data_IF_835085261838
#
_entry.id   IF_835085261838
#
_cell.length_a   1.000
_cell.length_b   1.000
_cell.length_c   1.000
_cell.angle_alpha   90.00
_cell.angle_beta   90.00
_cell.angle_gamma   90.00
#
_symmetry.space_group_name_H-M   'P 1'
#
loop_
_entity.id
_entity.type
_entity.pdbx_description
1 polymer ?
#
# COMPACT_ATOMS: atom_id res chain seq x y z
N UNK A 1 13.61 -6.46 -5.04
CA UNK A 1 12.42 -6.48 -5.62
C UNK A 1 11.50 -5.09 -5.47
N UNK A 2 11.14 -4.34 -6.00
CA UNK A 2 9.51 -3.58 -4.96
C UNK A 2 9.00 -4.26 -4.76
N UNK A 3 8.65 -3.68 -3.40
CA UNK A 3 7.83 -3.95 -2.02
C UNK A 3 6.43 -3.29 -1.66
N UNK A 4 5.50 -3.06 -2.00
CA UNK A 4 4.70 -2.38 -1.37
C UNK A 4 4.60 -2.68 -0.03
N UNK A 5 4.64 -1.79 1.40
CA UNK A 5 4.62 -2.32 2.88
C UNK A 5 3.01 -1.54 3.21
N UNK A 6 1.87 -1.65 2.01
CA UNK A 6 0.68 -1.41 2.56
C UNK A 6 0.07 -2.44 4.06
N UNK A 7 0.69 -3.40 3.68
CA UNK A 7 -0.07 -4.03 5.01
C UNK A 7 0.59 -3.76 6.32
N UNK A 8 1.85 -3.64 6.29
CA UNK A 8 2.24 -2.93 7.59
C UNK A 8 1.65 -1.44 8.13
N UNK A 9 1.82 -0.56 7.17
CA UNK A 9 1.23 0.42 6.90
C UNK A 9 -0.40 0.44 7.68
N UNK A 10 -1.00 -0.61 7.31
CA UNK A 10 -2.58 -0.43 7.86
C UNK A 10 -2.29 -1.07 9.22
N UNK A 11 -1.61 -2.37 9.68
CA UNK A 11 -1.32 -2.47 10.81
C UNK A 11 -0.78 -1.49 11.94
N UNK A 12 0.32 -0.71 11.59
CA UNK A 12 0.20 0.55 11.93
C UNK A 12 -0.77 1.41 12.71
N UNK A 13 -1.66 1.54 11.68
CA UNK A 13 -2.73 2.77 12.05
C UNK A 13 -3.54 1.95 12.55
N UNK A 14 -4.14 0.51 12.97
CA UNK A 14 -5.01 -0.41 13.33
C UNK A 14 -6.11 -0.65 12.10
N UNK A 15 -5.73 -0.45 10.59
CA UNK A 15 -7.10 -0.58 9.71
C UNK A 15 -7.00 -1.62 9.39
N UNK A 16 -8.35 -2.33 9.19
CA UNK A 16 -8.78 -3.70 7.77
C UNK A 16 -8.50 -2.81 6.50
N UNK A 17 -8.03 -3.86 5.80
CA UNK A 17 -8.52 -3.43 4.88
C UNK A 17 -9.93 -2.83 4.08
N UNK A 18 -10.97 -3.78 4.97
CA UNK A 18 -12.20 -2.69 4.83
C UNK A 18 -12.70 -1.55 5.27
N UNK A 19 -12.12 -0.88 6.54
CA UNK A 19 -12.14 0.43 6.61
C UNK A 19 -10.99 1.16 5.51
N UNK A 20 -10.07 0.48 5.31
CA UNK A 20 -9.34 1.24 4.65
C UNK A 20 -10.10 1.74 2.95
N UNK A 21 -10.73 0.82 2.55
CA UNK A 21 -11.44 0.63 1.48
C UNK A 21 -12.41 2.15 1.33
N UNK A 22 -13.11 1.91 2.35
CA UNK A 22 -14.17 3.00 3.35
C UNK A 22 -13.62 4.20 3.39
N UNK A 23 -12.42 4.72 3.66
CA UNK A 23 -11.55 5.88 3.69
C UNK A 23 -10.92 6.40 2.45
N UNK A 24 -10.36 5.28 1.93
CA UNK A 24 -9.65 5.71 0.69
C UNK A 24 -10.60 5.95 -1.00
N UNK A 25 -11.54 5.23 -0.62
CA UNK A 25 -12.73 5.13 -1.72
C UNK A 25 -11.99 4.05 -2.95
N UNK A 26 -11.50 2.92 -2.32
CA UNK A 26 -9.89 2.88 -3.51
C UNK A 26 -10.63 0.78 -3.47
N UNK A 27 -11.38 0.05 -4.51
CA UNK A 27 -11.66 -0.80 -4.12
C UNK A 27 -11.46 -2.16 -3.42
N UNK A 28 -11.77 -2.72 -2.77
CA UNK A 28 -11.21 -4.35 -1.93
C UNK A 28 -10.32 -5.13 -2.91
N UNK A 29 -10.08 -4.97 -4.43
CA UNK A 29 -9.70 -5.94 -5.22
C UNK A 29 -8.41 -4.80 -5.35
N UNK A 30 -8.50 -3.53 -5.68
CA UNK A 30 -7.13 -2.69 -5.89
C UNK A 30 -6.14 -3.03 -4.54
N UNK A 31 -6.69 -2.89 -3.23
CA UNK A 31 -5.96 -2.61 -2.12
C UNK A 31 -5.96 -4.20 -1.78
N UNK A 32 -6.24 -5.40 -1.73
CA UNK A 32 -5.76 -6.86 -1.86
C UNK A 32 -4.74 -7.22 -2.82
N UNK A 33 -4.79 -6.42 -4.09
CA UNK A 33 -3.47 -6.51 -4.81
C UNK A 33 -2.13 -5.54 -4.10
N UNK A 34 -1.83 -4.67 -3.80
CA UNK A 34 -0.84 -3.62 -2.90
C UNK A 34 -0.39 -4.54 -1.86
N UNK A 35 -1.85 -4.63 -0.95
CA UNK A 35 -1.55 -5.58 0.34
C UNK A 35 -0.57 -6.96 0.18
N UNK A 36 -1.11 -7.44 -0.49
CA UNK A 36 -0.20 -9.03 -0.98
C UNK A 36 0.86 -8.82 -1.87
N UNK A 37 1.23 -7.82 -2.27
CA UNK A 37 2.38 -7.18 -3.11
C UNK A 37 2.55 -8.14 -4.26
N UNK A 38 0.94 -8.35 -4.95
CA UNK A 38 0.72 -9.05 -6.17
C UNK A 38 0.03 -7.78 -7.27
N UNK A 39 0.92 -6.82 -7.58
CA UNK A 39 0.13 -5.58 -8.40
C UNK A 39 1.21 -5.67 -9.31
N UNK A 40 1.12 -5.45 -10.49
CA UNK A 40 2.04 -5.53 -11.93
C UNK A 40 2.30 -4.06 -12.38
N UNK A 41 1.39 -3.02 -11.83
CA UNK A 41 1.57 -1.82 -12.36
C UNK A 41 0.56 -0.81 -10.99
N UNK A 42 1.08 0.44 -10.79
CA UNK A 42 0.06 1.28 -9.68
C UNK A 42 -0.41 2.68 -10.61
N UNK A 43 -1.21 2.80 -10.67
CA UNK A 43 -2.27 3.76 -11.25
C UNK A 43 -1.38 5.23 -10.44
N UNK A 44 -1.39 6.46 -10.91
CA UNK A 44 -0.71 7.34 -10.00
C UNK A 44 -2.05 8.23 -8.90
N UNK A 45 -2.95 7.83 -9.67
CA UNK A 45 -4.05 8.39 -8.75
C UNK A 45 -4.73 7.58 -7.78
N UNK A 46 -4.31 6.20 -7.82
CA UNK A 46 -4.27 5.04 -6.47
C UNK A 46 -3.11 5.30 -5.64
N UNK A 47 -1.37 5.54 -5.82
CA UNK A 47 -0.69 6.12 -4.85
C UNK A 47 -0.96 7.34 -4.44
N UNK A 48 -1.61 8.26 -5.09
CA UNK A 48 -1.95 9.76 -4.57
C UNK A 48 -2.84 9.50 -3.37
N UNK A 49 -4.00 8.71 -3.48
CA UNK A 49 -5.08 8.25 -2.61
C UNK A 49 -4.21 7.41 -1.42
N UNK A 50 -2.99 6.56 -1.35
CA UNK A 50 -2.52 5.44 -0.74
C UNK A 50 -2.27 6.53 0.27
N UNK A 51 -1.64 7.38 0.07
CA UNK A 51 -0.57 8.34 0.50
C UNK A 51 -1.25 9.16 0.90
N UNK A 52 -2.20 9.89 0.97
CA UNK A 52 -3.07 10.67 1.46
C UNK A 52 -3.39 10.41 2.90
N UNK A 53 -4.21 9.21 2.49
CA UNK A 53 -5.17 8.33 3.38
C UNK A 53 -4.42 8.03 4.64
N UNK A 54 -3.33 7.42 4.25
CA UNK A 54 -2.03 6.84 5.10
C UNK A 54 -1.67 8.23 5.64
N UNK A 55 -1.41 9.61 5.38
CA UNK A 55 -0.76 10.11 5.78
C UNK A 55 1.16 9.81 5.52
N UNK A 56 1.31 9.05 4.40
CA UNK A 56 2.42 8.30 3.83
C UNK A 56 3.10 9.23 2.80
N UNK A 57 4.33 9.28 2.67
CA UNK A 57 5.54 8.92 1.42
C UNK A 57 5.07 8.20 0.41
N UNK A 58 5.57 7.96 -0.92
CA UNK A 58 5.69 6.71 -1.52
C UNK A 58 6.85 6.00 -1.03
N UNK A 59 8.02 6.67 -0.34
CA UNK A 59 9.03 5.94 0.08
C UNK A 59 8.73 4.73 1.39
N UNK A 60 7.73 5.59 1.91
CA UNK A 60 7.18 4.71 3.41
C UNK A 60 6.23 3.16 2.33
N UNK A 61 5.37 3.90 1.70
CA UNK A 61 4.60 2.49 1.08
C UNK A 61 5.37 1.82 0.21
N UNK A 62 6.64 1.96 -0.80
CA UNK A 62 7.18 1.06 -1.77
C UNK A 62 8.82 1.51 -0.94
N UNK A 63 9.59 -0.11 -0.60
CA UNK A 63 11.03 -0.06 -0.48
C UNK A 63 11.00 -0.92 -1.56
N UNK A 64 12.36 -0.72 -2.39
CA UNK A 64 13.43 -1.34 -2.86
C UNK A 64 13.84 -2.70 -1.78
N UNK A 65 13.98 -3.93 -1.21
CA UNK A 65 14.48 -4.62 -1.01
C UNK A 65 15.38 -5.86 -1.89
N UNK A 66 16.89 -5.27 -1.73
CA UNK A 66 17.64 -5.96 -1.86
C UNK A 66 18.05 -7.34 -1.66
N UNK A 67 18.17 -8.72 -2.29
CA UNK A 67 18.41 -9.53 -1.86
C UNK A 67 19.78 -9.77 -1.12
N UNK A 68 20.58 -9.15 -1.23
CA UNK A 68 22.09 -8.72 0.01
C UNK A 68 21.74 -8.04 1.25
N UNK A 69 20.88 -8.58 2.17
CA UNK A 69 21.00 -8.43 3.24
C UNK A 69 20.43 -9.43 4.08
N UNK A 70 21.39 -10.10 4.23
CA UNK A 70 21.48 -11.12 5.65
C UNK A 70 20.81 -12.40 5.69
#
# INVERSE_FOLDING_TARGET
MIRCRLRILLAQNGLTQREFAKLSGLSLYAIGKYYRNNFKAIHKDDLIILCQTLKCSPGDLFVYENFDKK
#
